data_IF_913030885202
#
_entry.id   IF_913030885202
#
_cell.length_a   1.000
_cell.length_b   1.000
_cell.length_c   1.000
_cell.angle_alpha   90.00
_cell.angle_beta   90.00
_cell.angle_gamma   90.00
#
_symmetry.space_group_name_H-M   'P 1'
#
loop_
_entity.id
_entity.type
_entity.pdbx_description
1 polymer ?
#
# COMPACT_ATOMS: atom_id res chain seq x y z
N UNK A 1 -10.36 -7.57 15.07
CA UNK A 1 -8.75 -7.96 15.68
C UNK A 1 -8.29 -7.36 14.17
N UNK A 2 -7.39 -5.83 14.63
CA UNK A 2 -6.41 -6.35 13.16
C UNK A 2 -5.44 -6.61 12.76
N UNK A 3 -5.93 -7.35 11.78
CA UNK A 3 -4.87 -8.53 10.93
C UNK A 3 -3.76 -7.80 10.57
N UNK A 4 -2.31 -7.43 11.12
CA UNK A 4 -1.07 -6.99 10.83
C UNK A 4 -0.24 -7.78 9.65
N UNK A 5 -0.02 -7.47 8.58
CA UNK A 5 0.77 -7.34 7.98
C UNK A 5 2.43 -6.80 7.80
N UNK A 6 2.96 -7.56 7.04
CA UNK A 6 4.47 -7.42 7.22
C UNK A 6 4.60 -7.60 5.54
N UNK A 7 4.85 -6.70 4.50
CA UNK A 7 5.25 -7.26 3.41
C UNK A 7 6.55 -6.48 2.94
N UNK A 8 7.11 -7.47 2.22
CA UNK A 8 8.63 -7.04 1.96
C UNK A 8 8.70 -7.57 0.12
N UNK A 9 9.91 -6.74 -0.58
CA UNK A 9 9.16 -6.51 -2.08
C UNK A 9 10.01 -5.51 -2.85
N UNK A 10 9.81 -5.37 -4.25
CA UNK A 10 9.71 -4.28 -4.65
C UNK A 10 8.60 -3.62 -5.37
N UNK A 11 8.79 -2.77 -5.24
CA UNK A 11 8.00 -1.74 -6.03
C UNK A 11 7.11 -1.78 -7.26
N UNK A 12 6.75 -2.39 -7.97
CA UNK A 12 6.11 -2.78 -9.56
C UNK A 12 5.78 -1.07 -9.63
N UNK A 13 4.45 -0.30 -9.58
CA UNK A 13 3.97 0.72 -9.63
C UNK A 13 3.62 1.29 -8.54
N UNK A 14 3.38 2.61 -8.64
CA UNK A 14 2.43 3.48 -8.21
C UNK A 14 1.90 4.16 -8.56
N UNK A 15 0.43 4.00 -8.32
CA UNK A 15 -1.06 4.38 -8.92
C UNK A 15 -1.93 5.37 -7.83
N UNK A 16 -2.45 6.40 -8.05
CA UNK A 16 -3.31 7.41 -7.71
C UNK A 16 -4.68 6.44 -7.60
N UNK A 17 -4.98 6.15 -7.04
CA UNK A 17 -6.93 5.60 -6.56
C UNK A 17 -7.59 6.23 -6.55
N UNK A 18 -7.40 7.55 -5.44
CA UNK A 18 -8.16 8.18 -4.89
C UNK A 18 -7.93 9.46 -4.79
N UNK A 19 -8.40 11.02 -5.86
CA UNK A 19 -7.74 12.00 -5.43
C UNK A 19 -9.07 13.03 -4.67
N UNK A 20 -8.46 13.60 -3.92
CA UNK A 20 -9.68 14.31 -2.53
C UNK A 20 -8.91 15.54 -2.13
N UNK A 21 -7.67 15.99 -2.28
CA UNK A 21 -7.14 16.76 -2.38
C UNK A 21 -5.62 17.13 -1.33
N UNK A 22 -4.60 16.38 -1.94
CA UNK A 22 -3.23 16.66 -1.96
C UNK A 22 -2.95 15.77 -0.33
N UNK A 23 -3.14 15.73 0.93
CA UNK A 23 -3.10 15.30 2.18
C UNK A 23 -3.47 14.02 2.13
N UNK A 24 -5.45 14.09 1.08
CA UNK A 24 -6.02 12.67 1.61
C UNK A 24 -6.07 11.75 0.53
N UNK A 25 -5.31 12.20 -0.81
CA UNK A 25 -5.08 11.25 -1.81
C UNK A 25 -4.71 9.61 -1.57
N UNK A 26 -4.98 9.13 -1.96
CA UNK A 26 -4.97 7.77 -1.35
C UNK A 26 -4.07 7.20 -2.86
N UNK A 27 -2.96 6.22 -2.93
CA UNK A 27 -1.94 5.66 -4.11
C UNK A 27 -2.01 4.14 -3.30
N UNK A 28 -2.02 3.24 -4.79
CA UNK A 28 -1.90 2.01 -4.67
C UNK A 28 -0.19 2.00 -5.21
N UNK A 29 0.22 1.03 -4.21
CA UNK A 29 1.77 0.88 -4.29
C UNK A 29 1.37 -0.54 -4.52
N UNK A 30 1.85 -0.95 -5.69
CA UNK A 30 1.60 -2.26 -6.18
C UNK A 30 3.21 -3.09 -5.97
N UNK A 31 3.20 -3.99 -5.31
CA UNK A 31 4.77 -4.97 -4.69
C UNK A 31 4.90 -6.26 -4.97
N UNK A 32 6.02 -6.34 -5.96
CA UNK A 32 6.37 -8.26 -5.69
C UNK A 32 7.32 -8.65 -4.37
N UNK A 33 6.55 -9.24 -4.01
CA UNK A 33 7.02 -10.00 -2.79
C UNK A 33 8.08 -10.45 -3.27
N UNK A 34 9.06 -10.66 -1.94
CA UNK A 34 10.49 -11.22 -2.31
C UNK A 34 9.84 -12.78 -1.73
N UNK A 35 8.73 -12.80 -1.04
CA UNK A 35 8.75 -14.13 -0.42
C UNK A 35 8.51 -15.24 -1.76
N UNK A 36 7.75 -15.18 -2.28
CA UNK A 36 6.76 -16.18 -3.42
C UNK A 36 7.09 -15.28 -4.62
N UNK A 37 7.24 -14.01 -5.08
CA UNK A 37 7.00 -13.33 -6.27
C UNK A 37 5.40 -13.15 -6.55
N UNK A 38 4.51 -13.03 -5.36
CA UNK A 38 3.18 -12.71 -5.63
C UNK A 38 3.19 -10.94 -5.37
N UNK A 39 2.15 -10.57 -5.99
CA UNK A 39 1.91 -9.46 -6.62
C UNK A 39 0.93 -8.96 -5.77
N UNK A 40 0.79 -7.61 -5.20
CA UNK A 40 0.23 -7.53 -3.89
C UNK A 40 0.01 -5.71 -3.88
N UNK A 41 -0.88 -5.07 -4.20
CA UNK A 41 -1.33 -4.24 -3.99
C UNK A 41 -1.44 -3.55 -2.80
N UNK A 42 -1.12 -2.68 -1.78
CA UNK A 42 -1.00 -1.40 -0.71
C UNK A 42 -1.48 -0.26 -0.95
N UNK A 43 -2.44 0.03 -0.38
CA UNK A 43 -3.02 1.23 -0.06
C UNK A 43 -1.99 2.03 0.92
N UNK A 44 -2.17 3.30 0.79
CA UNK A 44 -1.50 4.50 1.40
C UNK A 44 -2.10 6.34 1.04
N UNK A 45 -1.85 6.47 1.84
CA UNK A 45 -2.06 7.74 1.94
C UNK A 45 -1.27 8.88 1.26
N UNK A 46 -1.55 9.90 0.91
CA UNK A 46 -0.20 10.77 -0.11
C UNK A 46 0.83 11.38 0.99
N UNK A 47 0.89 11.47 2.22
CA UNK A 47 1.42 11.83 3.10
C UNK A 47 2.51 10.60 3.58
N UNK A 48 2.06 9.97 3.53
CA UNK A 48 2.97 8.59 4.03
C UNK A 48 3.71 8.21 2.80
N UNK A 49 3.07 8.51 1.62
CA UNK A 49 4.32 8.40 0.55
C UNK A 49 5.28 8.95 0.16
N UNK A 50 6.59 8.88 0.02
CA UNK A 50 7.78 10.22 -0.43
C UNK A 50 7.69 9.48 -1.98
N UNK A 51 7.65 11.09 -2.22
CA UNK A 51 7.83 11.22 -3.69
C UNK A 51 8.51 10.42 -4.64
N UNK A 52 9.64 10.03 -3.82
CA UNK A 52 10.76 8.97 -4.51
C UNK A 52 10.91 7.65 -4.64
N UNK A 53 9.39 7.00 -3.89
CA UNK A 53 8.88 5.77 -4.28
C UNK A 53 8.94 5.69 -6.00
N UNK A 54 9.71 4.76 -6.68
CA UNK A 54 9.52 4.76 -7.73
C UNK A 54 9.74 3.14 -7.87
N UNK A 55 9.74 2.60 -9.04
CA UNK A 55 9.29 1.10 -9.72
C UNK A 55 11.32 0.54 -9.77
N UNK A 56 10.79 -0.32 -8.76
CA UNK A 56 12.30 -0.85 -8.80
C UNK A 56 13.19 -0.68 -7.35
N UNK A 57 12.08 -0.11 -6.58
CA UNK A 57 12.40 0.32 -4.84
C UNK A 57 12.84 -0.95 -4.59
N UNK A 58 13.17 -1.22 -3.52
CA UNK A 58 13.30 -2.39 -2.33
C UNK A 58 12.58 -1.71 -1.46
N UNK A 59 11.26 -2.61 -1.28
CA UNK A 59 9.99 -1.60 0.37
C UNK A 59 10.14 -3.00 1.49
N UNK A 60 10.09 -2.42 2.40
CA UNK A 60 9.46 -2.73 4.05
C UNK A 60 7.93 -2.18 4.12
N UNK A 61 6.39 -2.95 4.06
CA UNK A 61 5.55 -2.04 4.45
C UNK A 61 4.83 -3.01 5.76
N UNK A 62 4.72 -2.18 7.20
CA UNK A 62 3.52 -2.74 8.19
C UNK A 62 2.35 -1.99 7.75
N UNK A 63 1.46 -3.06 7.16
CA UNK A 63 0.13 -2.86 7.35
C UNK A 63 -1.15 -3.67 7.91
N UNK A 64 -2.56 -3.29 7.18
CA UNK A 64 -3.44 -4.08 8.12
C UNK A 64 -3.99 -4.30 6.84
N UNK A 65 -4.81 -5.91 6.39
CA UNK A 65 -5.85 -6.19 5.83
C UNK A 65 -7.56 -5.49 6.38
N UNK A 66 -8.28 -4.82 6.01
CA UNK A 66 -9.23 -4.34 5.82
C UNK A 66 -10.25 -5.23 5.18
N UNK A 67 -11.62 -6.17 5.59
CA UNK A 67 -12.42 -6.64 4.48
C UNK A 67 -13.29 -5.70 4.66
N UNK A 68 -13.04 -4.53 4.14
CA UNK A 68 -14.29 -3.05 4.26
C UNK A 68 -13.65 -2.42 3.73
N UNK A 69 -14.07 -1.44 2.10
CA UNK A 69 -13.70 -0.20 1.85
C UNK A 69 -13.87 1.32 3.24
N UNK A 70 -13.72 2.31 2.07
CA UNK A 70 -14.03 3.58 3.54
C UNK A 70 -15.42 3.85 3.64
N UNK A 71 -16.57 3.29 2.99
CA UNK A 71 -17.68 3.48 3.15
C UNK A 71 -18.36 2.05 3.91
N UNK A 72 -17.27 1.12 4.37
CA UNK A 72 -17.92 0.12 5.14
C UNK A 72 -18.22 -0.99 4.83
N UNK A 73 -18.43 -1.00 3.19
CA UNK A 73 -18.54 -2.48 2.35
C UNK A 73 -17.86 -3.29 2.48
N UNK A 74 -18.20 -4.38 1.93
CA UNK A 74 -17.14 -5.20 2.16
C UNK A 74 -15.98 -5.75 0.70
N UNK A 75 -14.61 -5.03 1.15
CA UNK A 75 -13.44 -5.01 -0.10
C UNK A 75 -12.05 -5.57 0.87
N UNK A 76 -11.46 -6.25 -0.07
CA UNK A 76 -10.05 -7.24 0.14
C UNK A 76 -9.20 -6.41 0.03
N UNK A 77 -8.26 -5.74 1.13
CA UNK A 77 -7.57 -4.44 0.78
C UNK A 77 -6.25 -4.60 2.58
N UNK A 78 -5.38 -3.75 1.92
CA UNK A 78 -4.10 -3.50 2.53
C UNK A 78 -3.93 -2.32 2.54
N UNK A 79 -4.12 -1.62 3.88
CA UNK A 79 -3.34 -0.29 4.12
C UNK A 79 -2.72 -0.49 4.81
N UNK A 80 -1.32 0.29 4.25
CA UNK A 80 -0.12 0.66 4.84
C UNK A 80 -0.53 1.63 6.34
N UNK A 81 0.23 1.40 7.19
CA UNK A 81 0.50 2.11 8.32
C UNK A 81 2.04 2.96 8.74
N UNK A 82 3.21 1.73 7.47
CA UNK A 82 4.11 2.65 7.32
C UNK A 82 4.87 2.04 6.56
N UNK A 83 5.70 2.88 5.23
CA UNK A 83 6.70 2.26 4.38
C UNK A 83 7.48 2.89 4.52
N UNK A 84 8.94 1.70 4.68
CA UNK A 84 10.20 1.47 5.05
C UNK A 84 11.19 1.26 3.76
N UNK A 85 12.16 2.11 3.25
CA UNK A 85 13.01 2.19 2.17
C UNK A 85 14.04 2.83 2.10
#
# INVERSE_FOLDING_TARGET
MENKVIIQGEVMEVTMLKETGRMLDIFGVKIRKAEDGMEVTVECEASELDKRLLPGTKIAVLGYHTDKDEDGKPADRIVAKTLNY
#
